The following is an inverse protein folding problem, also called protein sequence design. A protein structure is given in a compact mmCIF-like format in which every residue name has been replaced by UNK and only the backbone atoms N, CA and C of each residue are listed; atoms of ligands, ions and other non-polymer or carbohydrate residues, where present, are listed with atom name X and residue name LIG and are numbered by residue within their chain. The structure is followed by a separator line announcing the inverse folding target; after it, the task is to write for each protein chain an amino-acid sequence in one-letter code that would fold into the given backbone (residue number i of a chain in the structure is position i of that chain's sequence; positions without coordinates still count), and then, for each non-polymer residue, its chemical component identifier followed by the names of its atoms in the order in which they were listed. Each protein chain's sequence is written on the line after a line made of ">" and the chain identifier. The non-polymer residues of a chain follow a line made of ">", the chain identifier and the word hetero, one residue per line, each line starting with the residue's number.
data_IF_994591466453
#
_entry.id   IF_994591466453
#
_cell.length_a   1.000
_cell.length_b   1.000
_cell.length_c   1.000
_cell.angle_alpha   90.00
_cell.angle_beta   90.00
_cell.angle_gamma   90.00
#
_symmetry.space_group_name_H-M   'P 1'
#
loop_
_entity.id
_entity.type
_entity.pdbx_description
1 polymer ?
#
# COMPACT_ATOMS: atom_id res chain seq x y z
N UNK A 1 24.55 -2.03 -5.52
CA UNK A 1 24.36 -3.61 -4.83
C UNK A 1 23.27 -4.22 -5.61
N UNK A 2 23.35 -5.93 -5.58
CA UNK A 2 22.38 -6.30 -5.84
C UNK A 2 21.52 -6.51 -4.30
N UNK A 3 19.90 -6.39 -4.60
CA UNK A 3 19.41 -7.02 -3.36
C UNK A 3 19.20 -7.83 -2.83
N UNK A 4 19.62 -8.08 -1.49
CA UNK A 4 19.46 -9.55 -1.17
C UNK A 4 17.68 -9.72 -0.86
N UNK A 5 16.88 -9.10 -1.55
CA UNK A 5 15.61 -9.69 -1.15
C UNK A 5 14.93 -9.31 -3.02
N UNK A 6 14.23 -10.36 -3.06
CA UNK A 6 13.28 -9.89 -3.98
C UNK A 6 11.50 -9.88 -4.09
N UNK A 7 10.84 -8.42 -4.73
CA UNK A 7 9.62 -8.52 -4.47
C UNK A 7 8.87 -9.36 -5.15
N UNK A 8 7.79 -10.03 -4.39
CA UNK A 8 6.90 -10.98 -5.10
C UNK A 8 5.87 -10.30 -5.45
N UNK A 9 4.85 -9.30 -4.33
CA UNK A 9 4.08 -8.91 -4.32
C UNK A 9 3.59 -7.20 -3.74
N UNK A 10 2.93 -6.43 -4.21
CA UNK A 10 2.68 -5.06 -3.73
C UNK A 10 1.50 -5.32 -3.55
N UNK A 11 0.24 -4.86 -2.63
CA UNK A 11 -0.92 -4.43 -2.81
C UNK A 11 -1.35 -3.79 -1.41
N UNK A 12 -2.52 -2.80 -1.68
CA UNK A 12 -3.15 -1.91 -0.91
C UNK A 12 -4.67 -2.66 -0.68
N UNK A 13 -4.75 -3.42 0.52
CA UNK A 13 -5.44 -4.28 0.81
C UNK A 13 -6.64 -3.93 1.04
N UNK A 14 -6.58 -2.22 2.12
CA UNK A 14 -7.47 -1.61 2.21
C UNK A 14 -7.32 -0.15 2.13
N UNK A 15 -8.22 0.81 0.92
CA UNK A 15 -7.94 2.04 1.22
C UNK A 15 -9.42 2.10 1.69
N UNK A 16 -10.01 3.51 2.41
CA UNK A 16 -10.44 3.55 2.92
C UNK A 16 -10.73 5.07 3.36
N UNK A 17 -11.31 5.88 3.01
CA UNK A 17 -11.39 7.58 2.47
C UNK A 17 -12.64 8.10 3.65
N UNK A 18 -12.27 9.24 4.29
CA UNK A 18 -13.45 9.88 4.76
C UNK A 18 -13.87 11.15 4.19
N UNK A 19 -14.69 11.56 3.29
CA UNK A 19 -14.37 12.95 2.61
C UNK A 19 -14.98 14.16 3.46
N UNK A 20 -15.50 13.95 4.56
CA UNK A 20 -15.92 15.11 5.01
C UNK A 20 -14.87 15.18 6.38
N UNK A 21 -14.23 14.23 6.95
CA UNK A 21 -12.80 14.61 7.70
C UNK A 21 -11.77 14.71 6.38
N UNK A 22 -11.54 14.87 5.49
CA UNK A 22 -11.03 14.75 4.34
C UNK A 22 -9.60 14.15 4.78
N UNK A 23 -9.76 12.94 5.01
CA UNK A 23 -8.60 11.56 5.61
C UNK A 23 -9.12 10.59 5.14
N UNK A 24 -7.74 9.52 5.05
CA UNK A 24 -7.89 8.50 4.37
C UNK A 24 -6.88 7.63 5.72
N UNK A 25 -7.04 6.19 5.45
CA UNK A 25 -6.65 4.94 6.13
C UNK A 25 -6.18 4.29 4.99
N UNK A 26 -5.23 3.47 5.16
CA UNK A 26 -4.65 2.22 4.27
C UNK A 26 -3.61 1.37 4.64
N UNK A 27 -4.28 -0.46 4.32
CA UNK A 27 -2.97 -0.85 4.58
C UNK A 27 -2.89 -1.36 3.64
N UNK A 28 -1.22 -1.38 3.30
CA UNK A 28 -0.45 -1.85 2.23
C UNK A 28 0.23 -2.89 2.98
N UNK A 29 0.23 -4.21 2.07
CA UNK A 29 1.09 -5.30 2.32
C UNK A 29 1.72 -5.44 0.98
N UNK A 30 3.36 -5.95 1.60
CA UNK A 30 4.37 -5.23 0.70
C UNK A 30 5.09 -7.40 0.72
N UNK A 31 4.95 -8.13 0.06
CA UNK A 31 5.61 -9.63 0.14
C UNK A 31 6.59 -9.16 -0.75
N UNK A 32 7.73 -10.24 -0.37
CA UNK A 32 9.38 -10.35 -0.95
C UNK A 32 9.69 -11.78 -0.52
N UNK A 33 10.25 -12.43 -1.33
CA UNK A 33 11.95 -13.22 -0.87
C UNK A 33 12.94 -12.39 -0.58
N UNK A 34 13.37 -12.88 0.81
CA UNK A 34 14.75 -13.01 1.33
C UNK A 34 15.71 -13.85 0.43
N UNK A 35 16.91 -13.47 0.08
CA UNK A 35 17.51 -14.04 -1.08
C UNK A 35 19.29 -14.06 -0.25
N UNK A 36 18.98 -13.54 0.57
CA UNK A 36 21.05 -13.46 1.89
C UNK A 36 20.68 -12.57 2.81
N UNK A 37 21.87 -12.28 3.36
CA UNK A 37 21.32 -11.44 5.02
C UNK A 37 21.00 -10.32 4.88
N UNK A 38 20.39 -9.85 5.02
CA UNK A 38 19.10 -8.30 5.16
C UNK A 38 19.26 -8.20 6.74
N UNK A 39 19.39 -6.57 7.16
CA UNK A 39 19.50 -6.18 8.29
C UNK A 39 18.30 -5.14 8.06
N UNK A 40 18.20 -4.45 6.78
CA UNK A 40 17.29 -3.59 6.44
C UNK A 40 16.06 -3.62 5.19
N UNK A 41 15.30 -3.11 5.13
CA UNK A 41 14.51 -2.64 3.75
C UNK A 41 14.01 -1.30 3.36
N UNK A 42 14.71 -0.66 2.68
CA UNK A 42 14.35 0.91 2.66
C UNK A 42 12.82 0.94 1.77
N UNK A 43 11.85 1.65 2.72
CA UNK A 43 10.39 1.81 1.95
C UNK A 43 10.45 3.12 1.49
N UNK A 44 10.24 3.52 0.18
CA UNK A 44 9.36 4.70 -0.28
C UNK A 44 8.48 4.94 0.66
N UNK A 45 8.39 6.18 1.08
CA UNK A 45 7.35 7.07 2.09
C UNK A 45 7.05 8.04 2.30
N UNK A 46 5.69 9.00 1.78
CA UNK A 46 5.70 10.39 1.40
C UNK A 46 5.99 10.87 2.71
N UNK A 47 6.32 12.04 3.15
CA UNK A 47 6.48 12.89 4.44
C UNK A 47 5.01 13.39 4.93
N UNK A 48 3.63 13.47 4.08
CA UNK A 48 2.82 13.81 4.26
C UNK A 48 1.95 12.45 4.80
N UNK A 49 2.51 11.14 4.78
CA UNK A 49 1.87 10.19 5.64
C UNK A 49 2.10 10.00 7.12
N UNK A 50 1.45 9.75 7.66
CA UNK A 50 1.54 9.24 9.64
C UNK A 50 1.45 7.71 9.36
N UNK A 51 2.56 7.42 10.14
CA UNK A 51 2.87 6.21 10.07
C UNK A 51 1.62 5.72 11.52
N UNK A 52 1.35 4.38 11.20
CA UNK A 52 0.39 4.17 12.71
C UNK A 52 0.80 2.81 12.93
N UNK A 53 1.33 1.95 12.05
CA UNK A 53 1.97 0.34 12.26
C UNK A 53 2.52 -0.61 11.56
N UNK A 54 3.62 -1.21 11.84
CA UNK A 54 4.60 -2.32 11.20
C UNK A 54 4.18 -3.27 11.50
N UNK A 55 3.46 -4.35 10.48
CA UNK A 55 3.71 -5.91 11.02
C UNK A 55 4.50 -6.72 10.21
N UNK A 56 5.30 -7.97 10.55
CA UNK A 56 5.86 -8.70 9.75
C UNK A 56 5.06 -10.41 9.92
N UNK A 57 4.95 -10.85 8.51
CA UNK A 57 4.43 -11.56 8.34
C UNK A 57 5.65 -12.94 7.95
N UNK A 58 5.89 -13.86 8.76
CA UNK A 58 7.00 -14.93 7.90
C UNK A 58 6.40 -16.39 7.70
N UNK A 59 6.00 -16.11 6.38
CA UNK A 59 5.92 -17.47 5.98
C UNK A 59 6.69 -18.92 5.99
N UNK A 60 6.62 -19.91 6.55
CA UNK A 60 7.72 -21.09 6.88
C UNK A 60 7.13 -22.43 6.31
N UNK A 61 7.72 -23.07 5.20
CA UNK A 61 7.57 -24.46 5.10
C UNK A 61 6.89 -24.27 3.34
N UNK A 62 7.23 -25.66 2.84
CA UNK A 62 7.41 -25.57 1.52
C UNK A 62 5.88 -25.63 0.98
N UNK A 63 4.82 -25.84 1.69
CA UNK A 63 3.29 -26.06 1.64
C UNK A 63 2.35 -25.21 2.28
N UNK A 64 3.14 -24.11 2.82
CA UNK A 64 2.37 -22.85 3.57
C UNK A 64 2.01 -23.32 4.92
N UNK A 65 2.72 -23.89 5.41
CA UNK A 65 2.00 -24.16 6.82
C UNK A 65 2.77 -23.57 8.24
N UNK A 66 3.10 -22.90 8.39
CA UNK A 66 3.00 -21.82 9.55
C UNK A 66 3.91 -20.47 9.21
N UNK A 67 2.17 -19.52 9.94
CA UNK A 67 2.74 -17.97 9.37
C UNK A 67 3.00 -17.54 11.25
N UNK A 68 4.82 -17.22 11.16
CA UNK A 68 5.04 -16.31 12.09
C UNK A 68 4.38 -14.81 12.09
N UNK A 69 3.60 -14.23 12.92
CA UNK A 69 3.29 -13.09 13.15
C UNK A 69 3.90 -12.36 14.28
N UNK A 70 4.45 -11.28 13.67
CA UNK A 70 5.11 -10.65 15.27
C UNK A 70 5.01 -9.20 14.71
N UNK A 71 4.09 -8.42 15.76
CA UNK A 71 4.27 -6.82 15.67
C UNK A 71 5.97 -6.24 15.84
N UNK A 72 6.05 -5.40 14.71
CA UNK A 72 7.30 -4.78 14.97
C UNK A 72 7.00 -3.85 15.89
N UNK A 73 8.36 -3.78 17.28
CA UNK A 73 8.42 -3.24 17.56
C UNK A 73 8.90 -1.61 17.23
N UNK A 74 8.88 -1.04 17.95
CA UNK A 74 9.30 0.50 17.44
C UNK A 74 10.24 0.92 17.01
N UNK A 75 11.69 -0.07 18.14
CA UNK A 75 12.61 0.43 17.32
C UNK A 75 13.34 -0.41 16.31
N UNK A 76 11.94 -1.48 15.12
CA UNK A 76 12.35 -1.58 14.26
C UNK A 76 11.95 -1.44 12.82
N UNK A 77 12.38 0.41 13.18
CA UNK A 77 11.53 1.12 11.90
C UNK A 77 12.85 2.24 12.23
N UNK A 78 13.09 3.25 11.20
CA UNK A 78 13.30 4.77 10.98
C UNK A 78 13.20 5.38 9.81
N UNK A 79 12.86 6.52 10.07
CA UNK A 79 12.38 7.18 8.84
C UNK A 79 13.48 8.61 8.56
N UNK A 80 13.66 8.29 7.26
CA UNK A 80 14.32 9.87 6.84
C UNK A 80 13.98 11.16 6.06
N UNK A 81 13.41 11.63 6.60
CA UNK A 81 12.88 12.92 6.25
C UNK A 81 13.15 13.58 4.79
N UNK A 82 14.29 13.09 4.52
CA UNK A 82 15.03 13.95 3.31
C UNK A 82 15.32 13.07 2.23
N UNK A 83 15.34 12.15 1.79
CA UNK A 83 15.09 10.96 1.06
C UNK A 83 13.62 10.46 0.94
N UNK A 84 12.97 10.74 2.21
CA UNK A 84 11.45 10.09 2.21
C UNK A 84 11.55 8.41 2.08
N UNK A 85 12.79 8.05 2.81
CA UNK A 85 12.93 6.31 3.24
C UNK A 85 12.48 6.09 4.67
N UNK A 86 11.54 5.35 4.54
CA UNK A 86 11.22 4.27 5.94
C UNK A 86 12.00 2.99 5.87
N UNK A 87 12.94 2.63 6.86
CA UNK A 87 14.44 1.72 6.81
C UNK A 87 13.71 0.41 7.64
N UNK A 88 13.20 -0.66 7.43
CA UNK A 88 12.40 -1.35 8.12
C UNK A 88 13.53 -2.48 8.56
N UNK A 89 13.35 -3.04 9.85
CA UNK A 89 14.72 -3.95 10.06
C UNK A 89 14.11 -5.19 10.34
N UNK A 90 14.82 -6.45 10.48
CA UNK A 90 14.57 -7.25 10.41
C UNK A 90 15.81 -8.11 11.23
N UNK A 91 15.05 -8.60 12.58
CA UNK A 91 16.09 -9.75 13.31
C UNK A 91 16.66 -10.90 12.54
N UNK A 92 17.71 -11.12 12.96
CA UNK A 92 18.58 -11.72 12.33
C UNK A 92 18.05 -13.79 12.08
N UNK A 93 17.00 -14.06 12.38
CA UNK A 93 17.03 -14.94 12.92
C UNK A 93 15.62 -16.38 12.91
N UNK A 94 15.06 -15.48 11.55
CA UNK A 94 14.00 -16.54 11.48
C UNK A 94 13.45 -16.57 9.81
N UNK A 95 14.46 -15.31 9.21
CA UNK A 95 14.00 -15.06 7.92
C UNK A 95 15.06 -16.20 6.55
N UNK A 96 15.96 -16.55 6.95
CA UNK A 96 17.06 -17.76 6.57
C UNK A 96 16.12 -18.48 5.95
N UNK A 97 15.30 -19.20 6.17
CA UNK A 97 14.09 -20.45 5.80
C UNK A 97 13.03 -19.77 5.55
N UNK A 98 12.40 -18.68 5.45
CA UNK A 98 10.98 -18.18 5.32
C UNK A 98 11.15 -18.51 3.51
N UNK A 99 10.08 -18.94 3.33
CA UNK A 99 10.04 -18.77 1.43
C UNK A 99 8.92 -16.73 1.11
N UNK A 100 8.49 -16.69 2.17
CA UNK A 100 7.88 -15.55 1.69
C UNK A 100 7.54 -14.69 3.05
N UNK A 101 8.17 -13.55 3.18
CA UNK A 101 7.70 -12.43 4.05
C UNK A 101 6.48 -11.13 3.54
N UNK A 102 5.86 -10.91 4.34
CA UNK A 102 4.84 -9.65 4.22
C UNK A 102 5.30 -9.01 5.18
N UNK A 103 5.38 -8.08 4.74
CA UNK A 103 5.37 -6.31 5.71
C UNK A 103 4.24 -5.75 5.30
N UNK A 104 3.44 -5.50 6.76
CA UNK A 104 1.88 -5.02 6.46
C UNK A 104 1.88 -3.73 7.13
N UNK A 105 2.07 -2.75 6.62
CA UNK A 105 2.11 -1.10 6.97
C UNK A 105 0.67 -0.18 6.62
N UNK A 106 0.63 0.49 7.72
CA UNK A 106 -1.18 0.89 8.08
C UNK A 106 -0.68 2.31 8.48
N UNK A 107 -1.11 3.43 7.30
CA UNK A 107 -1.18 4.53 7.49
C UNK A 107 -2.03 5.51 7.27
N UNK A 108 -2.10 6.78 7.90
CA UNK A 108 -3.42 7.94 7.85
C UNK A 108 -2.82 8.91 6.87
N UNK A 109 -3.86 9.41 5.86
CA UNK A 109 -2.83 10.76 5.23
C UNK A 109 -4.22 11.97 5.27
N UNK A 110 -3.75 12.94 4.41
CA UNK A 110 -5.04 13.82 4.07
C UNK A 110 -4.92 13.86 3.17
N UNK A 111 -6.61 14.33 2.71
CA UNK A 111 -7.38 14.62 1.63
C UNK A 111 -7.07 15.81 0.90
N UNK A 112 -6.24 16.06 -0.15
CA UNK A 112 -5.84 17.42 -0.02
C UNK A 112 -7.09 18.44 -0.90
N UNK A 113 -6.91 19.66 -1.79
CA UNK A 113 -8.44 19.97 -2.54
C UNK A 113 -7.58 20.06 -4.20
N UNK A 114 -8.15 20.07 -5.13
CA UNK A 114 -7.84 20.03 -6.05
C UNK A 114 -6.66 21.08 -6.95
N UNK A 115 -6.82 22.58 -6.26
CA UNK A 115 -5.99 23.55 -6.29
C UNK A 115 -4.42 23.71 -5.37
N UNK A 116 -4.14 22.12 -4.57
CA UNK A 116 -3.14 22.32 -4.02
C UNK A 116 -2.13 21.00 -4.99
N UNK A 117 -2.63 20.60 -5.87
CA UNK A 117 -2.06 19.60 -6.56
C UNK A 117 -1.66 18.49 -6.12
N UNK A 118 -2.01 18.01 -5.12
CA UNK A 118 -1.30 16.22 -4.54
C UNK A 118 -2.22 15.45 -5.38
N UNK A 119 -1.43 13.94 -4.77
CA UNK A 119 -1.91 12.97 -5.76
C UNK A 119 -3.23 12.56 -4.96
N UNK A 120 -3.80 13.03 -4.05
CA UNK A 120 -5.43 12.63 -3.68
C UNK A 120 -5.72 13.84 -3.37
N UNK A 121 -6.80 13.90 -3.75
CA UNK A 121 -7.90 15.15 -3.67
C UNK A 121 -9.06 14.99 -4.04
N UNK A 122 -10.13 16.47 -3.26
CA UNK A 122 -11.36 16.18 -3.90
C UNK A 122 -11.96 17.56 -4.66
N UNK A 123 -12.21 17.34 -6.07
CA UNK A 123 -12.38 18.37 -7.23
C UNK A 123 -14.05 19.25 -6.43
N UNK A 124 -14.17 20.10 -7.29
CA UNK A 124 -15.70 21.11 -7.13
C UNK A 124 -16.33 20.62 -7.63
N UNK A 125 -16.80 19.52 -8.02
CA UNK A 125 -17.34 18.18 -7.84
C UNK A 125 -18.45 17.55 -6.69
N UNK A 126 -17.39 17.27 -6.24
CA UNK A 126 -16.98 16.26 -4.54
C UNK A 126 -16.77 15.16 -5.24
N UNK A 127 -16.03 14.87 -6.21
CA UNK A 127 -14.96 13.65 -6.98
C UNK A 127 -13.69 13.76 -5.79
N UNK A 128 -13.76 12.50 -5.36
CA UNK A 128 -12.79 11.82 -4.98
C UNK A 128 -11.45 11.56 -5.68
N UNK A 129 -10.63 12.09 -6.22
CA UNK A 129 -9.44 11.55 -7.26
C UNK A 129 -8.33 11.39 -6.47
N UNK A 130 -7.59 9.90 -6.93
CA UNK A 130 -6.97 9.72 -6.80
C UNK A 130 -5.88 9.89 -7.95
N UNK A 131 -4.83 10.03 -7.96
CA UNK A 131 -3.97 10.34 -9.33
C UNK A 131 -2.26 9.89 -9.14
N UNK A 132 -2.10 8.81 -8.81
CA UNK A 132 -0.29 8.67 -8.80
C UNK A 132 0.65 8.88 -9.76
N UNK A 133 0.28 9.81 -10.27
CA UNK A 133 1.37 9.95 -11.15
C UNK A 133 2.65 10.63 -11.04
N UNK A 134 3.41 9.98 -10.65
CA UNK A 134 5.14 10.40 -10.08
C UNK A 134 5.29 10.78 -7.97
N UNK A 135 4.48 10.76 -7.57
CA UNK A 135 3.86 10.76 -6.08
C UNK A 135 3.58 10.04 -5.64
N UNK A 136 3.83 8.23 -6.11
CA UNK A 136 3.01 7.16 -5.43
C UNK A 136 2.88 7.19 -3.94
N UNK A 137 4.22 7.72 -3.67
CA UNK A 137 4.83 7.44 -2.16
C UNK A 137 3.75 8.66 -1.21
N UNK A 138 3.50 9.63 -1.78
CA UNK A 138 2.67 10.36 -0.84
C UNK A 138 1.07 9.89 -0.82
N UNK A 139 1.16 8.59 -1.20
CA UNK A 139 -0.83 8.24 -0.91
C UNK A 139 -0.43 6.69 -0.53
N UNK A 140 0.84 6.09 -0.67
CA UNK A 140 1.35 4.61 0.19
C UNK A 140 2.56 4.00 -0.17
N UNK A 141 3.44 3.91 0.81
CA UNK A 141 4.54 2.90 0.93
C UNK A 141 4.84 2.38 -0.31
N UNK A 142 6.15 2.17 -0.62
CA UNK A 142 6.53 1.42 -1.75
C UNK A 142 7.72 0.79 -1.74
N UNK A 143 8.02 -0.63 -2.50
CA UNK A 143 9.80 -0.63 -2.69
C UNK A 143 9.89 -0.78 -4.14
N UNK A 144 10.77 0.50 -4.30
CA UNK A 144 11.42 0.95 -5.51
C UNK A 144 11.70 0.12 -6.20
N UNK A 145 11.20 -1.10 -7.16
CA UNK A 145 11.46 -2.48 -7.86
C UNK A 145 10.94 -2.28 -9.22
N UNK A 146 11.69 -3.09 -10.01
CA UNK A 146 11.73 -2.92 -11.65
C UNK A 146 10.16 -3.63 -12.50
N UNK A 147 9.93 -4.36 -11.69
CA UNK A 147 8.54 -5.48 -11.64
C UNK A 147 7.76 -5.60 -10.80
N UNK A 148 6.67 -5.74 -10.57
CA UNK A 148 5.78 -6.20 -9.47
C UNK A 148 4.43 -6.02 -9.83
N UNK A 149 3.80 -7.26 -9.34
CA UNK A 149 2.11 -7.00 -9.04
C UNK A 149 1.98 -6.09 -8.75
N UNK A 150 0.78 -5.64 -9.04
CA UNK A 150 -0.42 -4.54 -7.90
C UNK A 150 -1.41 -5.28 -7.75
N UNK A 151 -2.25 -5.21 -6.64
CA UNK A 151 -3.60 -5.38 -5.99
C UNK A 151 -3.43 -3.90 -5.64
N UNK A 152 -5.04 -3.52 -5.47
CA UNK A 152 -5.65 -2.21 -5.17
C UNK A 152 -6.84 -2.96 -4.58
N UNK A 153 -7.58 -2.50 -3.51
CA UNK A 153 -8.77 -2.96 -3.42
C UNK A 153 -8.58 -1.78 -2.86
N UNK A 154 -10.19 -0.96 -2.94
CA UNK A 154 -10.88 0.56 -2.70
C UNK A 154 -11.91 0.29 -1.86
N UNK A 155 -12.45 0.47 -0.65
CA UNK A 155 -13.61 0.56 0.26
C UNK A 155 -14.21 1.42 -0.33
N UNK A 156 -15.71 1.48 -0.74
CA UNK A 156 -16.25 2.56 -1.20
C UNK A 156 -17.64 2.48 -0.08
N UNK A 157 -18.30 3.16 0.12
CA UNK A 157 -19.60 3.50 0.37
C UNK A 157 -20.95 2.92 -0.36
N UNK A 158 -21.78 2.33 -0.11
CA UNK A 158 -22.62 2.31 -1.11
C UNK A 158 -23.34 3.48 -1.31
N UNK A 159 -23.84 3.24 -2.70
CA UNK A 159 -24.33 4.28 -3.03
C UNK A 159 -23.40 5.36 -3.99
N UNK A 160 -21.88 5.30 -3.93
CA UNK A 160 -20.99 5.72 -4.58
C UNK A 160 -20.28 4.98 -5.66
N UNK A 161 -20.11 5.50 -6.92
CA UNK A 161 -20.01 4.97 -8.17
C UNK A 161 -18.02 5.32 -7.79
N UNK A 162 -17.58 3.85 -8.27
CA UNK A 162 -16.19 3.62 -8.37
C UNK A 162 -15.68 3.55 -9.70
N UNK A 163 -14.38 4.54 -10.53
CA UNK A 163 -13.99 4.22 -11.85
C UNK A 163 -12.28 4.22 -11.32
N UNK A 164 -11.90 3.48 -12.01
CA UNK A 164 -10.56 3.26 -12.25
C UNK A 164 -9.91 2.90 -13.16
N UNK A 165 -8.39 3.64 -13.55
CA UNK A 165 -8.12 3.15 -15.13
C UNK A 165 -7.54 1.90 -15.20
N UNK A 166 -7.77 1.07 -16.12
CA UNK A 166 -7.25 -0.23 -15.69
C UNK A 166 -8.71 -1.26 -16.48
N UNK A 167 -8.55 -2.57 -15.67
CA UNK A 167 -9.66 -3.59 -16.44
C UNK A 167 -10.53 -3.10 -15.19
N UNK A 168 -11.87 -3.81 -16.03
CA UNK A 168 -13.31 -3.26 -14.64
C UNK A 168 -13.05 -3.88 -13.09
N UNK A 169 -13.44 -3.18 -12.19
CA UNK A 169 -12.67 -3.77 -10.85
C UNK A 169 -14.03 -5.14 -10.78
N UNK A 170 -13.20 -6.20 -9.72
CA UNK A 170 -14.49 -6.98 -9.42
C UNK A 170 -14.82 -6.19 -8.30
N UNK A 171 -16.09 -6.85 -7.80
CA UNK A 171 -16.77 -6.10 -6.92
C UNK A 171 -17.19 -6.84 -6.16
N UNK A 172 -17.07 -6.89 -4.78
CA UNK A 172 -17.17 -7.59 -3.89
C UNK A 172 -17.95 -6.68 -2.55
N UNK A 173 -19.55 -7.44 -1.87
CA UNK A 173 -19.98 -6.80 -1.17
C UNK A 173 -19.61 -7.11 0.75
N UNK A 174 -19.14 -6.12 0.81
CA UNK A 174 -19.38 -6.67 2.81
C UNK A 174 -20.56 -6.61 3.53
N UNK A 175 -20.95 -7.14 4.56
CA UNK A 175 -21.96 -6.79 5.14
C UNK A 175 -22.59 -5.47 5.67
N UNK A 176 -21.34 -4.63 5.88
CA UNK A 176 -21.06 -3.14 6.43
C UNK A 176 -21.28 -2.08 4.89
N UNK A 177 -22.31 -2.99 3.70
CA UNK A 177 -22.25 -1.60 2.83
C UNK A 177 -21.26 -1.10 2.12
N UNK A 178 -20.25 -1.95 2.13
CA UNK A 178 -18.86 -1.53 1.89
C UNK A 178 -18.44 -1.99 0.47
N UNK A 179 -18.63 -1.80 -1.03
CA UNK A 179 -17.83 -2.28 -2.01
C UNK A 179 -16.28 -2.14 -1.86
N UNK A 180 -15.73 -3.19 -2.40
CA UNK A 180 -14.46 -3.70 -2.51
C UNK A 180 -14.32 -3.70 -4.26
N UNK A 181 -13.54 -2.59 -4.17
CA UNK A 181 -13.12 -2.46 -5.70
C UNK A 181 -11.75 -3.09 -6.29
N UNK A 182 -11.23 -4.47 -6.78
CA UNK A 182 -10.13 -5.04 -6.59
C UNK A 182 -9.84 -5.27 -8.20
N UNK A 183 -9.14 -4.06 -8.91
CA UNK A 183 -8.15 -4.36 -10.53
C UNK A 183 -7.09 -4.91 -10.19
N UNK A 184 -6.93 -6.17 -10.97
CA UNK A 184 -6.18 -7.10 -10.99
C UNK A 184 -5.16 -6.21 -11.77
N UNK A 185 -4.15 -5.50 -11.34
CA UNK A 185 -3.36 -4.48 -12.26
C UNK A 185 -1.96 -5.73 -12.26
N UNK A 186 -2.21 -6.66 -14.00
CA UNK A 186 -1.10 -7.82 -13.90
C UNK A 186 -0.53 -6.70 -15.27
N UNK A 187 0.35 -5.93 -15.15
CA UNK A 187 1.11 -5.57 -16.02
C UNK A 187 2.25 -4.47 -15.57
N UNK A 188 3.45 -4.76 -16.10
CA UNK A 188 4.83 -3.44 -16.45
C UNK A 188 5.01 -2.37 -16.29
N UNK A 189 3.79 -1.71 -15.88
CA UNK A 189 3.47 -0.23 -16.30
C UNK A 189 3.34 -0.25 -14.23
N UNK A 190 4.17 0.38 -14.08
CA UNK A 190 4.52 0.57 -12.53
C UNK A 190 2.99 1.50 -12.13
N UNK A 191 3.10 1.14 -10.54
CA UNK A 191 2.28 2.29 -9.45
C UNK A 191 2.06 3.73 -10.09
N UNK A 192 3.12 4.28 -10.52
CA UNK A 192 2.83 5.64 -11.08
C UNK A 192 1.97 6.13 -12.88
N UNK A 193 1.26 4.79 -12.66
CA UNK A 193 0.07 5.24 -14.10
C UNK A 193 -1.15 4.97 -13.49
N UNK A 194 -1.40 4.07 -12.02
CA UNK A 194 -2.81 4.68 -11.54
C UNK A 194 -3.73 5.59 -11.35
N UNK A 195 -5.11 5.79 -11.59
CA UNK A 195 -5.87 6.59 -11.49
C UNK A 195 -6.79 5.87 -11.52
N UNK A 196 -7.51 6.51 -9.80
CA UNK A 196 -8.76 6.79 -9.29
C UNK A 196 -9.91 7.42 -8.92
N UNK A 197 -11.05 7.17 -9.37
CA UNK A 197 -12.17 7.90 -8.80
C UNK A 197 -13.29 7.59 -8.17
N UNK A 198 -13.58 8.16 -7.00
CA UNK A 198 -14.92 7.74 -6.34
C UNK A 198 -15.95 9.07 -6.17
N UNK A 199 -16.88 8.76 -7.00
CA UNK A 199 -17.75 9.66 -7.01
C UNK A 199 -18.61 9.99 -5.62
N UNK A 200 -19.31 11.02 -5.68
CA UNK A 200 -20.27 11.39 -4.41
C UNK A 200 -21.66 10.31 -4.47
N UNK A 201 -22.12 10.17 -3.35
CA UNK A 201 -23.10 9.68 -3.50
C UNK A 201 -24.45 9.94 -4.15
N UNK A 202 -25.14 9.21 -5.15
CA UNK A 202 -26.27 9.86 -5.96
C UNK A 202 -27.54 9.87 -5.18
#
# INVERSE_FOLDING_TARGET
>A
MPKNYELISQSICEFRFDTDEKTFNALVVITFKINGDISEIPVKFGKSLEFVKIVHRTQVGEDGGFFYSENASNDAYSYDESSEILSVKFDDLNTRTANAVSMEITIRGKIGNQQTGGPIYIDDDGVLIVDLKNDTHQVFPYLDTVETKFGLTVMVEEGRKFECDGEEPTTYYDDDNIIAYTPIIENNFGLNTLKFKVHPKQ
#
